data_IF_715700231132
#
_entry.id   IF_715700231132
#
_cell.length_a   1.000
_cell.length_b   1.000
_cell.length_c   1.000
_cell.angle_alpha   90.00
_cell.angle_beta   90.00
_cell.angle_gamma   90.00
#
_symmetry.space_group_name_H-M   'P 1'
#
loop_
_entity.id
_entity.type
_entity.pdbx_description
1 polymer ?
#
# COMPACT_ATOMS: atom_id res chain seq x y z
N UNK A 1 -14.53 -1.26 20.93
CA UNK A 1 -15.06 -0.93 19.36
C UNK A 1 -15.02 -2.34 18.70
N UNK A 2 -15.77 -2.55 18.33
CA UNK A 2 -16.34 -3.14 17.04
C UNK A 2 -15.56 -3.14 16.01
N UNK A 3 -14.91 -4.28 15.34
CA UNK A 3 -14.49 -3.99 13.72
C UNK A 3 -15.96 -3.55 12.90
N UNK A 4 -15.84 -2.10 12.01
CA UNK A 4 -17.19 -2.05 11.39
C UNK A 4 -16.80 -3.39 10.21
N UNK A 5 -18.09 -3.79 9.44
CA UNK A 5 -17.89 -4.14 8.19
C UNK A 5 -17.76 -4.25 7.05
N UNK A 6 -16.29 -4.22 6.53
CA UNK A 6 -16.24 -3.27 5.79
C UNK A 6 -17.03 -3.73 4.38
N UNK A 7 -17.98 -2.34 3.72
CA UNK A 7 -18.30 -2.42 2.37
C UNK A 7 -17.94 -2.93 1.34
N UNK A 8 -16.39 -3.74 0.97
CA UNK A 8 -15.66 -4.26 0.38
C UNK A 8 -14.20 -5.11 0.86
N UNK A 9 -14.19 -6.18 0.20
CA UNK A 9 -12.73 -7.04 0.59
C UNK A 9 -11.65 -5.68 0.75
N UNK A 10 -10.42 -5.69 1.97
CA UNK A 10 -9.85 -4.69 2.07
C UNK A 10 -8.41 -5.22 0.68
N UNK A 11 -7.71 -3.83 0.61
CA UNK A 11 -6.98 -3.70 -0.30
C UNK A 11 -7.60 -3.06 -1.73
N UNK A 12 -6.43 -2.53 -2.43
CA UNK A 12 -6.57 -2.21 -3.32
C UNK A 12 -6.40 -3.16 -4.57
N UNK A 13 -7.29 -3.12 -6.17
CA UNK A 13 -7.54 -4.00 -6.97
C UNK A 13 -7.11 -3.61 -8.50
N UNK A 14 -6.41 -4.70 -9.08
CA UNK A 14 -6.29 -4.35 -10.08
C UNK A 14 -6.18 -5.38 -11.05
N UNK A 15 -6.98 -5.23 -12.69
CA UNK A 15 -6.67 -6.26 -13.50
C UNK A 15 -8.52 -7.08 -13.26
N UNK A 16 -8.81 -8.18 -13.94
CA UNK A 16 -10.04 -8.73 -14.22
C UNK A 16 -10.32 -10.03 -13.21
N UNK A 17 -11.21 -9.19 -12.02
CA UNK A 17 -11.81 -10.09 -10.95
C UNK A 17 -11.75 -11.36 -11.24
N UNK A 18 -12.08 -12.11 -12.48
CA UNK A 18 -12.01 -13.87 -12.77
C UNK A 18 -10.84 -14.21 -13.58
N UNK A 19 -9.27 -13.37 -13.36
CA UNK A 19 -8.79 -14.14 -13.29
C UNK A 19 -7.62 -15.32 -13.12
N UNK A 20 -7.05 -15.78 -13.20
CA UNK A 20 -7.17 -17.29 -12.93
C UNK A 20 -5.60 -17.22 -12.30
N UNK A 21 -5.28 -16.31 -11.84
CA UNK A 21 -4.14 -15.79 -10.85
C UNK A 21 -4.03 -14.49 -10.07
N UNK A 22 -4.25 -15.04 -8.98
CA UNK A 22 -4.45 -13.70 -8.20
C UNK A 22 -3.18 -13.46 -7.33
N UNK A 23 -2.60 -12.42 -7.48
CA UNK A 23 -1.11 -11.65 -6.86
C UNK A 23 -1.22 -10.62 -5.81
N UNK A 24 -1.51 -11.02 -4.14
CA UNK A 24 -1.21 -10.30 -3.10
C UNK A 24 -0.07 -9.97 -2.99
N UNK A 25 0.17 -8.75 -2.68
CA UNK A 25 1.06 -7.54 -1.93
C UNK A 25 0.92 -7.22 -0.56
N UNK A 26 1.11 -7.81 0.42
CA UNK A 26 1.15 -6.79 1.93
C UNK A 26 2.58 -5.89 1.71
N UNK A 27 2.37 -4.69 1.96
CA UNK A 27 3.58 -3.80 2.54
C UNK A 27 3.24 -2.74 3.17
N UNK A 28 4.23 -2.05 3.82
CA UNK A 28 4.52 -0.77 4.71
C UNK A 28 4.88 0.35 3.78
N UNK A 29 4.51 1.46 4.09
CA UNK A 29 4.88 2.61 3.27
C UNK A 29 6.56 3.03 3.67
N UNK A 30 6.60 3.10 4.71
CA UNK A 30 7.89 3.52 5.62
C UNK A 30 8.83 2.01 5.56
N UNK A 31 8.66 0.76 5.16
CA UNK A 31 9.70 -0.32 4.89
C UNK A 31 10.39 -0.02 3.84
N UNK A 32 12.29 -0.20 3.89
CA UNK A 32 12.89 -0.17 2.50
C UNK A 32 12.78 -1.09 1.80
N UNK A 33 12.06 -2.76 2.59
CA UNK A 33 11.74 -3.78 1.94
C UNK A 33 10.87 -3.52 0.99
N UNK A 34 9.81 -2.85 1.59
CA UNK A 34 8.24 -2.93 0.81
C UNK A 34 8.32 -1.86 -0.51
N UNK A 35 10.09 -1.04 -0.27
CA UNK A 35 9.86 -0.15 -1.07
C UNK A 35 10.14 -0.33 -2.48
N UNK A 36 11.07 -1.63 -1.68
CA UNK A 36 12.36 -1.79 -3.11
C UNK A 36 11.45 -3.22 -3.77
N UNK A 37 9.79 -3.65 -3.00
CA UNK A 37 9.32 -4.88 -3.42
C UNK A 37 8.60 -4.13 -4.33
N UNK A 38 8.01 -3.15 -4.00
CA UNK A 38 6.54 -2.44 -4.66
C UNK A 38 7.43 -2.08 -6.12
N UNK A 39 8.52 -1.46 -6.48
CA UNK A 39 9.22 -1.16 -7.69
C UNK A 39 8.62 -2.76 -8.60
N UNK A 40 9.37 -3.62 -8.38
CA UNK A 40 9.15 -4.97 -8.81
C UNK A 40 7.97 -5.30 -9.06
N UNK A 41 6.58 -4.77 -8.20
CA UNK A 41 5.50 -5.32 -8.86
C UNK A 41 5.02 -4.27 -9.52
N UNK A 42 5.52 -3.25 -9.36
CA UNK A 42 4.91 -2.58 -10.45
C UNK A 42 5.11 -2.69 -12.12
N UNK A 43 6.32 -3.67 -12.54
CA UNK A 43 6.71 -4.04 -13.30
C UNK A 43 5.65 -5.16 -13.51
N UNK A 44 5.70 -6.49 -12.66
CA UNK A 44 4.81 -7.06 -12.90
C UNK A 44 3.61 -6.92 -13.33
N UNK A 45 3.02 -5.97 -12.44
CA UNK A 45 1.23 -5.62 -12.97
C UNK A 45 1.84 -4.94 -14.53
N UNK A 46 2.42 -4.46 -14.45
CA UNK A 46 2.54 -3.83 -16.03
C UNK A 46 2.35 -5.53 -17.17
N UNK A 47 3.34 -5.80 -16.91
CA UNK A 47 3.67 -7.44 -17.64
C UNK A 47 2.64 -7.79 -17.83
N UNK A 48 1.41 -8.13 -16.90
CA UNK A 48 -0.04 -9.37 -16.53
C UNK A 48 -1.03 -8.57 -16.46
N UNK A 49 -1.32 -7.08 -16.77
CA UNK A 49 -2.57 -6.44 -16.39
C UNK A 49 -3.94 -7.18 -16.83
N UNK A 50 -3.75 -7.70 -18.24
CA UNK A 50 -4.99 -8.94 -18.67
C UNK A 50 -5.01 -9.56 -17.80
N UNK A 51 -4.19 -10.81 -17.30
CA UNK A 51 -3.89 -11.62 -17.18
C UNK A 51 -3.82 -12.35 -15.85
N UNK A 52 -3.55 -11.32 -14.25
CA UNK A 52 -3.58 -11.64 -13.37
C UNK A 52 -4.15 -11.02 -12.59
N UNK A 53 -4.94 -11.09 -11.25
CA UNK A 53 -5.61 -10.06 -10.37
C UNK A 53 -4.33 -9.52 -9.56
N UNK A 54 -4.62 -8.64 -9.62
CA UNK A 54 -3.91 -7.65 -7.93
C UNK A 54 -4.57 -7.05 -6.92
N UNK A 55 -3.97 -7.77 -5.77
CA UNK A 55 -4.20 -6.91 -4.42
C UNK A 55 -3.29 -6.15 -3.97
N UNK A 56 -3.52 -4.83 -3.42
CA UNK A 56 -2.12 -4.29 -2.77
C UNK A 56 -2.97 -3.77 -1.38
N UNK A 57 -2.20 -4.58 -0.47
CA UNK A 57 -2.76 -4.53 0.94
C UNK A 57 -1.89 -3.42 2.05
N UNK A 58 -2.09 -2.13 2.03
CA UNK A 58 -1.34 -1.44 3.00
C UNK A 58 -1.33 -2.17 4.06
N UNK A 59 0.02 -2.03 5.06
CA UNK A 59 -0.60 -2.26 6.54
C UNK A 59 0.51 -1.47 7.47
N UNK A 60 0.32 -1.79 8.58
CA UNK A 60 1.78 -0.52 9.75
C UNK A 60 2.06 -1.97 10.32
N UNK A 61 3.99 -1.79 10.31
CA UNK A 61 4.49 -2.02 11.43
C UNK A 61 4.56 -1.27 12.24
N UNK A 62 4.71 -1.99 13.84
CA UNK A 62 4.52 -1.14 15.32
C UNK A 62 5.90 -0.23 15.10
N UNK A 63 7.04 -0.69 14.28
CA UNK A 63 8.18 0.08 14.76
C UNK A 63 8.36 1.31 13.90
N UNK A 64 7.52 1.12 12.51
CA UNK A 64 7.57 2.53 11.10
C UNK A 64 6.13 3.62 11.73
N UNK A 65 6.80 4.49 12.72
CA UNK A 65 6.32 5.92 13.70
C UNK A 65 5.28 6.46 12.28
N UNK A 66 5.41 6.44 10.92
CA UNK A 66 4.96 7.20 9.86
C UNK A 66 3.94 6.85 9.17
N UNK A 67 4.55 5.20 9.35
CA UNK A 67 3.45 4.28 8.08
C UNK A 67 1.36 4.47 8.74
N UNK A 68 1.17 4.74 9.84
CA UNK A 68 -0.15 4.61 9.70
C UNK A 68 -0.69 5.63 9.34
N UNK A 69 -0.40 7.53 9.48
CA UNK A 69 -0.82 8.40 8.56
C UNK A 69 -0.47 8.15 7.40
N UNK A 70 0.47 7.93 6.92
CA UNK A 70 0.93 8.08 5.65
C UNK A 70 -0.20 6.68 4.70
N UNK A 71 -0.56 5.89 5.72
CA UNK A 71 -1.66 5.24 5.02
C UNK A 71 -2.96 5.70 5.31
N UNK A 72 -2.95 6.33 6.31
CA UNK A 72 -4.36 7.21 6.47
C UNK A 72 -4.27 8.15 4.61
N UNK A 73 -3.29 9.07 4.45
CA UNK A 73 -3.19 8.96 3.16
C UNK A 73 -3.30 9.23 2.13
N UNK A 74 -2.69 7.88 1.70
CA UNK A 74 -2.86 7.24 0.87
C UNK A 74 -4.32 6.71 0.90
N UNK A 75 -5.32 6.54 1.94
CA UNK A 75 -6.54 5.82 1.72
C UNK A 75 -7.57 7.64 1.53
N UNK A 76 -7.25 8.20 1.84
CA UNK A 76 -7.91 9.63 1.88
C UNK A 76 -7.58 10.38 0.37
N UNK A 77 -6.64 9.89 -0.41
CA UNK A 77 -6.43 10.59 -1.66
C UNK A 77 -7.13 9.39 -2.73
N UNK A 78 -6.72 8.34 -2.33
CA UNK A 78 -7.51 7.14 -3.60
C UNK A 78 -8.63 6.88 -3.36
N UNK A 79 -9.40 7.07 -2.40
CA UNK A 79 -10.82 6.46 -2.51
C UNK A 79 -11.07 5.17 -2.36
N UNK A 80 -11.37 4.38 -3.66
CA UNK A 80 -11.50 3.34 -4.27
C UNK A 80 -11.08 3.01 -5.52
N UNK A 81 -10.19 4.67 -6.36
CA UNK A 81 -9.49 4.27 -7.35
C UNK A 81 -8.28 3.86 -6.93
N UNK A 82 -7.66 2.54 -7.83
CA UNK A 82 -6.72 1.60 -7.52
C UNK A 82 -5.14 2.62 -8.57
N UNK A 83 -5.60 3.61 -9.65
CA UNK A 83 -4.90 4.19 -10.11
C UNK A 83 -4.10 5.24 -9.10
N UNK A 84 -5.23 6.22 -8.70
CA UNK A 84 -4.73 6.87 -7.28
C UNK A 84 -3.83 6.74 -6.32
N UNK A 85 -4.42 5.72 -5.81
CA UNK A 85 -3.54 4.83 -4.86
C UNK A 85 -1.96 4.34 -5.18
N UNK A 86 -2.06 3.54 -6.39
CA UNK A 86 -0.35 3.56 -6.91
C UNK A 86 0.22 4.51 -6.96
N UNK A 87 -0.31 5.90 -7.85
CA UNK A 87 0.29 6.97 -7.73
C UNK A 87 1.15 7.76 -6.62
N UNK A 88 -0.20 8.08 -5.70
CA UNK A 88 0.30 8.57 -4.10
C UNK A 88 1.41 7.35 -3.97
N UNK A 89 1.31 6.00 -3.44
CA UNK A 89 2.08 5.47 -2.75
C UNK A 89 3.38 5.13 -3.49
N UNK A 90 3.66 5.29 -4.46
CA UNK A 90 4.58 5.63 -5.46
C UNK A 90 5.52 6.84 -5.18
N UNK A 91 4.73 7.89 -5.33
CA UNK A 91 5.15 9.11 -5.01
C UNK A 91 6.00 9.29 -3.03
N UNK A 92 5.09 8.21 -2.47
CA UNK A 92 5.37 8.42 -1.24
C UNK A 92 6.94 7.43 -0.78
N UNK A 93 6.81 6.21 -1.69
CA UNK A 93 7.99 5.80 -1.60
C UNK A 93 9.35 6.49 -2.53
N UNK A 94 8.77 7.15 -3.53
CA UNK A 94 10.23 8.03 -3.84
C UNK A 94 10.87 8.65 -2.61
N UNK A 95 9.86 9.78 -1.84
CA UNK A 95 10.30 10.47 -1.18
C UNK A 95 10.44 9.55 0.23
N UNK A 96 10.54 8.47 0.71
CA UNK A 96 10.85 7.90 1.75
C UNK A 96 11.76 8.36 3.20
N UNK A 97 12.82 8.44 1.98
CA UNK A 97 14.24 8.70 2.87
C UNK A 97 14.06 9.97 3.81
N UNK A 98 12.88 10.97 3.70
CA UNK A 98 12.61 12.06 4.36
C UNK A 98 11.79 12.37 5.14
N UNK A 99 11.17 11.09 5.28
CA UNK A 99 10.49 11.03 6.68
C UNK A 99 10.53 9.45 7.42
N UNK A 100 11.45 8.40 6.91
CA UNK A 100 11.62 7.45 7.86
C UNK A 100 12.00 7.99 8.87
N UNK A 101 11.62 6.99 10.20
CA UNK A 101 12.44 7.32 11.56
C UNK A 101 13.42 8.37 12.02
N UNK A 102 14.72 8.30 11.63
CA UNK A 102 15.98 8.96 11.30
C UNK A 102 16.25 10.05 11.31
N UNK A 103 15.36 10.34 9.80
CA UNK A 103 15.25 11.49 9.60
C UNK A 103 13.83 12.41 10.31
N UNK A 104 13.05 11.63 10.61
CA UNK A 104 12.23 12.30 11.19
C UNK A 104 11.81 12.45 12.23
N UNK A 105 12.59 12.21 13.24
CA UNK A 105 13.02 11.60 15.01
C UNK A 105 12.90 12.97 15.62
N UNK A 106 13.06 14.22 14.86
CA UNK A 106 12.86 15.79 15.68
C UNK A 106 11.85 16.61 15.16
N UNK A 107 10.61 15.63 14.63
CA UNK A 107 9.21 16.49 13.70
C UNK A 107 8.12 15.56 14.64
N UNK A 108 7.61 16.82 14.27
CA UNK A 108 5.88 16.45 15.16
C UNK A 108 4.86 16.04 13.86
N UNK A 109 3.57 15.03 14.64
CA UNK A 109 2.44 14.53 13.84
C UNK A 109 2.22 15.57 12.94
N UNK A 110 2.21 17.13 13.03
CA UNK A 110 1.55 17.98 12.14
C UNK A 110 2.44 18.35 11.43
N UNK A 111 4.01 17.72 11.22
CA UNK A 111 4.65 18.32 10.07
C UNK A 111 4.87 16.90 9.57
N UNK A 112 4.44 16.01 10.18
CA UNK A 112 3.97 14.77 9.16
C UNK A 112 2.62 14.39 8.10
N UNK A 113 1.59 15.60 8.79
CA UNK A 113 0.94 15.94 8.13
C UNK A 113 0.40 16.49 7.17
N UNK A 114 1.40 17.89 7.22
CA UNK A 114 1.73 19.06 6.20
C UNK A 114 2.31 18.16 4.59
N UNK A 115 3.60 17.57 5.23
CA UNK A 115 4.25 16.83 4.03
C UNK A 115 3.06 15.96 3.48
N UNK A 116 2.42 15.09 3.95
CA UNK A 116 0.98 14.84 3.60
C UNK A 116 0.50 15.18 2.28
N UNK A 117 0.11 16.30 2.79
CA UNK A 117 -0.53 17.22 2.20
C UNK A 117 -0.05 17.60 1.26
N UNK A 118 1.76 18.46 1.24
CA UNK A 118 1.74 18.61 -0.44
C UNK A 118 2.62 17.49 -0.97
N UNK A 119 2.72 16.14 -0.47
CA UNK A 119 2.72 14.82 -1.41
C UNK A 119 1.60 14.61 -2.06
N UNK A 120 0.35 14.84 -1.57
CA UNK A 120 -0.94 14.52 -2.28
C UNK A 120 -1.26 15.56 -3.26
N UNK A 121 -0.94 16.93 -3.14
CA UNK A 121 -0.91 17.70 -4.19
C UNK A 121 -0.06 17.66 -5.19
N UNK A 122 1.29 17.48 -5.24
CA UNK A 122 2.36 16.86 -6.33
C UNK A 122 2.35 15.82 -6.88
N UNK A 123 1.92 14.60 -6.43
CA UNK A 123 1.14 13.17 -6.43
C UNK A 123 0.19 13.23 -7.78
N UNK A 124 -0.70 13.63 -7.36
CA UNK A 124 -2.22 13.40 -7.71
C UNK A 124 -2.82 14.95 -8.18
N UNK A 125 -4.56 14.62 -8.48
CA UNK A 125 -5.04 15.55 -9.27
C UNK A 125 -5.11 16.50 -7.66
N UNK A 126 -5.14 16.11 -6.53
CA UNK A 126 -5.60 17.03 -5.52
C UNK A 126 -5.21 18.39 -5.17
N UNK A 127 -6.13 19.35 -5.12
CA UNK A 127 -5.75 20.47 -5.12
C UNK A 127 -6.48 21.46 -3.72
N UNK A 128 -7.01 20.67 -3.15
CA UNK A 128 -7.63 21.66 -1.62
C UNK A 128 -6.91 20.93 -0.64
N UNK A 129 -5.45 21.69 -0.08
CA UNK A 129 -4.81 21.33 0.89
C UNK A 129 -5.44 21.24 2.52
N UNK A 130 -6.56 21.89 2.64
CA UNK A 130 -7.14 22.59 4.02
C UNK A 130 -8.33 21.14 4.10
N UNK A 131 -8.82 20.73 2.72
CA UNK A 131 -9.68 19.68 2.87
C UNK A 131 -9.39 18.32 2.92
N UNK A 132 -7.60 18.07 2.60
CA UNK A 132 -7.15 16.75 2.49
C UNK A 132 -6.74 16.55 4.18
N UNK A 133 -6.04 18.00 4.79
CA UNK A 133 -5.97 17.83 6.48
C UNK A 133 -6.97 17.46 7.29
N UNK A 134 -8.13 18.20 6.79
CA UNK A 134 -9.36 17.84 7.45
C UNK A 134 -9.88 16.30 7.13
N UNK A 135 -9.72 15.38 5.96
CA UNK A 135 -10.08 14.36 5.77
C UNK A 135 -9.50 13.83 6.10
N UNK A 136 -7.96 13.49 6.26
CA UNK A 136 -6.71 12.84 7.00
C UNK A 136 -7.03 12.62 8.16
N UNK A 137 -8.11 13.41 9.06
CA UNK A 137 -7.95 13.76 10.49
C UNK A 137 -9.13 13.20 10.78
N UNK A 138 -10.13 12.90 9.20
CA UNK A 138 -11.45 12.50 9.94
C UNK A 138 -11.69 11.40 10.69
N UNK A 139 -13.06 11.05 11.33
CA UNK A 139 -13.13 9.44 11.85
C UNK A 139 -13.42 8.43 10.85
N UNK A 140 -13.97 9.02 9.56
CA UNK A 140 -14.07 8.40 8.14
C UNK A 140 -12.93 7.41 7.86
N UNK A 141 -11.38 8.24 7.24
CA UNK A 141 -10.18 8.01 7.39
C UNK A 141 -9.73 6.88 8.55
N UNK A 142 -9.80 7.30 9.74
CA UNK A 142 -9.51 6.61 10.67
C UNK A 142 -10.07 5.04 10.39
N UNK A 143 -11.82 5.15 10.29
CA UNK A 143 -12.77 3.41 10.44
C UNK A 143 -11.71 2.80 9.13
N UNK A 144 -11.90 3.22 7.87
CA UNK A 144 -11.01 2.49 6.57
C UNK A 144 -9.55 2.41 6.81
N UNK A 145 -8.86 3.24 7.14
CA UNK A 145 -6.99 2.53 7.28
C UNK A 145 -7.39 1.72 8.71
N UNK A 146 -7.95 1.29 9.45
CA UNK A 146 -8.46 0.63 10.16
C UNK A 146 -8.70 -1.07 9.61
N UNK A 147 -9.16 -1.38 8.89
CA UNK A 147 -9.95 -2.53 8.26
C UNK A 147 -8.18 -2.89 7.38
N UNK A 148 -7.18 -2.56 6.64
CA UNK A 148 -6.45 -3.36 5.74
C UNK A 148 -5.48 -3.39 6.72
N UNK A 149 -5.06 -2.69 8.45
CA UNK A 149 -3.96 -2.78 9.15
C UNK A 149 -4.57 -4.05 10.34
N UNK A 150 -6.29 -4.38 10.15
CA UNK A 150 -6.91 -5.30 10.98
C UNK A 150 -6.63 -6.44 9.84
N UNK A 151 -6.97 -6.33 8.68
CA UNK A 151 -6.36 -7.96 7.28
C UNK A 151 -5.53 -8.31 7.71
N UNK A 152 -4.43 -7.80 8.11
CA UNK A 152 -3.13 -8.26 7.88
C UNK A 152 -3.33 -9.11 8.88
N UNK A 153 -3.24 -8.75 10.20
CA UNK A 153 -3.63 -9.30 11.57
C UNK A 153 -4.17 -10.84 11.24
N UNK A 154 -5.37 -10.87 11.16
CA UNK A 154 -6.23 -11.74 10.32
C UNK A 154 -5.70 -12.93 9.29
N UNK A 155 -4.79 -12.36 8.21
CA UNK A 155 -4.14 -12.85 7.73
C UNK A 155 -2.90 -13.48 8.27
N UNK A 156 -2.22 -13.05 9.42
CA UNK A 156 -1.12 -13.83 10.24
C UNK A 156 0.28 -12.96 9.36
N UNK A 157 -0.07 -12.02 8.65
CA UNK A 157 1.36 -11.26 8.12
C UNK A 157 1.94 -10.46 9.20
N UNK A 158 2.65 -10.52 9.69
CA UNK A 158 3.98 -9.94 10.61
C UNK A 158 4.85 -9.36 10.06
N UNK A 159 5.17 -9.36 8.36
CA UNK A 159 6.39 -8.64 7.91
C UNK A 159 6.09 -8.28 6.54
N UNK A 160 7.08 -7.05 6.33
CA UNK A 160 6.34 -6.77 5.06
C UNK A 160 7.50 -6.52 3.92
N UNK A 161 7.67 -6.67 2.75
CA UNK A 161 6.91 -7.58 1.77
C UNK A 161 6.47 -8.56 1.89
N UNK A 162 5.30 -9.24 2.23
CA UNK A 162 4.93 -10.31 1.97
C UNK A 162 3.93 -10.86 0.52
N UNK A 163 4.21 -11.57 0.06
CA UNK A 163 3.41 -11.97 -1.38
C UNK A 163 2.20 -13.21 -0.86
N UNK A 164 1.60 -13.04 -1.17
CA UNK A 164 0.69 -14.38 -1.61
C UNK A 164 0.16 -14.61 -3.31
N UNK A 165 0.20 -15.91 -3.77
CA UNK A 165 -0.57 -15.77 -5.04
C UNK A 165 -1.68 -17.45 -4.99
N UNK A 166 -2.98 -17.07 -5.86
CA UNK A 166 -3.71 -17.51 -5.33
C UNK A 166 -4.54 -18.13 -3.62
N UNK A 167 -3.94 -16.89 -2.77
CA UNK A 167 -4.00 -17.19 -1.19
C UNK A 167 -3.09 -18.18 -0.74
N UNK A 168 -1.91 -18.70 -1.30
CA UNK A 168 -0.83 -19.23 -1.24
C UNK A 168 0.02 -18.21 -0.75
N UNK A 169 1.09 -18.21 0.43
CA UNK A 169 2.12 -17.74 0.60
C UNK A 169 3.42 -17.65 -0.05
N UNK A 170 3.74 -17.34 -1.12
CA UNK A 170 5.03 -16.94 -2.03
C UNK A 170 6.40 -17.29 -1.77
N UNK A 171 6.45 -18.00 -0.54
CA UNK A 171 7.61 -17.75 0.15
C UNK A 171 8.99 -18.05 -0.65
N UNK A 172 9.17 -18.30 -1.65
CA UNK A 172 10.39 -18.08 -2.67
C UNK A 172 10.67 -16.61 -3.30
N UNK A 173 9.76 -15.89 -3.13
CA UNK A 173 9.19 -14.72 -3.82
C UNK A 173 9.81 -13.88 -2.61
N UNK A 174 11.05 -12.27 -2.83
CA UNK A 174 11.13 -11.50 -1.57
C UNK A 174 10.64 -10.27 -2.22
N UNK A 175 11.19 -9.03 -1.09
CA UNK A 175 11.76 -7.82 -1.83
C UNK A 175 12.71 -7.74 -2.47
N UNK A 176 14.00 -8.81 -2.93
CA UNK A 176 15.08 -8.65 -4.18
C UNK A 176 14.64 -9.55 -5.15
N UNK A 177 13.09 -10.38 -5.21
CA UNK A 177 13.34 -10.83 -6.68
C UNK A 177 13.24 -10.12 -7.62
N UNK A 178 13.48 -10.62 -8.68
CA UNK A 178 13.34 -9.36 -10.27
C UNK A 178 12.55 -9.92 -10.84
N UNK A 179 12.09 -8.89 -11.70
CA UNK A 179 10.81 -9.44 -12.78
C UNK A 179 10.81 -11.20 -13.14
N UNK A 180 12.05 -12.01 -13.98
CA UNK A 180 11.97 -12.59 -14.17
C UNK A 180 11.80 -13.95 -12.82
N UNK A 181 12.12 -13.71 -12.03
CA UNK A 181 11.30 -14.45 -11.03
C UNK A 181 10.22 -15.07 -10.23
N UNK A 182 9.50 -13.51 -10.64
CA UNK A 182 8.14 -13.44 -10.65
C UNK A 182 7.57 -14.13 -11.71
N UNK A 183 8.05 -13.80 -12.84
CA UNK A 183 7.30 -14.43 -14.27
C UNK A 183 7.23 -16.15 -14.37
N UNK A 184 8.79 -16.32 -13.95
CA UNK A 184 8.72 -18.31 -13.37
C UNK A 184 7.72 -18.25 -12.72
N UNK A 185 7.64 -17.75 -11.66
CA UNK A 185 5.90 -18.01 -10.79
C UNK A 185 5.13 -17.87 -10.97
N UNK A 186 4.82 -17.18 -12.13
CA UNK A 186 3.20 -16.93 -12.40
C UNK A 186 2.70 -17.65 -14.22
N UNK A 187 3.89 -17.66 -14.67
CA UNK A 187 3.90 -18.37 -15.96
C UNK A 187 3.39 -19.53 -15.95
N UNK A 188 4.15 -20.29 -14.77
CA UNK A 188 3.22 -21.87 -14.07
C UNK A 188 1.90 -22.01 -14.13
N UNK A 189 1.88 -20.51 -13.82
CA UNK A 189 -0.25 -21.09 -13.08
C UNK A 189 -1.05 -20.11 -13.68
N UNK A 190 -1.00 -19.79 -15.52
CA UNK A 190 -1.40 -19.58 -16.57
C UNK A 190 -1.66 -20.37 -17.62
#
# INVERSE_FOLDING_TARGET
MSIPIPQRPSGYRLGKANAPVIVEMFFDIECPFSKKGWQTMLQVIQAYSQQVYFILQPMTLGNHRQSWDGTKAAIAVAENDPKKFIDFVSYVFEHQSEFANEAFKDKTQTDWHNLLADYALDATEWSDRAKFLELLNSKEIYNQARIPARFSIVRGVWSTPTFFINGAAATKLSSSSSLSDWQNAIDSLL
#
